data_IF_285379133143
#
_entry.id   IF_285379133143
#
_cell.length_a   1.000
_cell.length_b   1.000
_cell.length_c   1.000
_cell.angle_alpha   90.00
_cell.angle_beta   90.00
_cell.angle_gamma   90.00
#
_symmetry.space_group_name_H-M   'P 1'
#
loop_
_entity.id
_entity.type
_entity.pdbx_description
1 polymer ?
#
# COMPACT_ATOMS: atom_id res chain seq x y z
N UNK A 1 2.72 -24.02 44.59
CA UNK A 1 3.70 -24.72 43.13
C UNK A 1 3.19 -23.47 41.86
N UNK A 2 3.70 -22.35 40.97
CA UNK A 2 3.02 -21.76 40.66
C UNK A 2 2.12 -21.95 39.13
N UNK A 3 1.03 -21.22 39.60
CA UNK A 3 0.14 -21.05 38.25
C UNK A 3 0.54 -20.18 37.36
N UNK A 4 1.55 -20.44 36.29
CA UNK A 4 2.20 -19.97 35.21
C UNK A 4 1.21 -19.93 34.13
N UNK A 5 0.21 -19.64 33.99
CA UNK A 5 -0.53 -19.11 33.02
C UNK A 5 0.16 -18.03 32.16
N UNK A 6 1.28 -18.91 31.13
CA UNK A 6 1.65 -17.62 30.33
C UNK A 6 1.01 -16.56 29.65
N UNK A 7 0.53 -15.39 29.31
CA UNK A 7 -0.05 -14.45 28.74
C UNK A 7 0.28 -15.24 27.08
N UNK A 8 -0.77 -15.65 26.50
CA UNK A 8 -0.65 -15.47 24.98
C UNK A 8 -0.57 -13.95 24.60
N UNK A 9 0.60 -13.63 23.94
CA UNK A 9 0.62 -12.02 23.12
C UNK A 9 0.17 -12.55 22.00
N UNK A 10 -1.21 -12.06 21.94
CA UNK A 10 -2.06 -12.32 20.17
C UNK A 10 -1.35 -11.42 19.26
N UNK A 11 -0.78 -10.19 19.76
CA UNK A 11 -0.26 -9.16 18.66
C UNK A 11 0.92 -8.70 19.34
N UNK A 12 2.37 -8.70 18.04
CA UNK A 12 3.73 -8.39 18.84
C UNK A 12 3.49 -6.81 19.43
N UNK A 13 4.20 -6.18 20.16
CA UNK A 13 4.49 -4.61 20.45
C UNK A 13 4.67 -4.02 19.42
N UNK A 14 3.93 -2.93 19.30
CA UNK A 14 3.92 -1.97 18.08
C UNK A 14 2.90 -2.57 16.43
N UNK A 15 1.94 -3.30 17.03
CA UNK A 15 1.40 -3.73 15.98
C UNK A 15 -0.28 -2.85 16.27
N UNK A 16 0.04 -1.70 15.35
CA UNK A 16 -1.42 -0.99 15.35
C UNK A 16 -2.50 -1.73 14.14
N UNK A 17 -3.74 -1.86 14.62
CA UNK A 17 -4.86 -3.21 14.28
C UNK A 17 -5.65 -1.53 13.74
N UNK A 18 -6.12 -1.45 12.79
CA UNK A 18 -7.14 -0.56 12.62
C UNK A 18 -8.50 -1.54 12.22
N UNK A 19 -9.45 -1.45 12.11
CA UNK A 19 -10.66 -2.57 12.27
C UNK A 19 -11.96 -1.78 11.77
N UNK A 20 -12.92 -2.43 10.98
CA UNK A 20 -14.33 -1.88 10.82
C UNK A 20 -14.33 -0.71 9.87
N UNK A 21 -15.54 -0.16 9.89
CA UNK A 21 -16.00 1.43 9.28
C UNK A 21 -14.51 2.22 8.56
N UNK A 22 -13.71 2.56 9.79
CA UNK A 22 -12.61 3.45 9.44
C UNK A 22 -11.59 2.83 8.89
N UNK A 23 -10.88 0.99 8.45
CA UNK A 23 -10.11 0.61 7.65
C UNK A 23 -10.74 0.39 6.51
N UNK A 24 -12.08 0.22 6.47
CA UNK A 24 -12.49 0.40 4.85
C UNK A 24 -12.78 1.74 4.04
N UNK A 25 -12.71 2.45 4.99
CA UNK A 25 -12.65 4.26 4.58
C UNK A 25 -11.24 4.32 3.75
N UNK A 26 -10.21 4.23 4.78
CA UNK A 26 -8.95 4.07 4.52
C UNK A 26 -8.89 3.54 3.72
N UNK A 27 -8.75 2.32 3.27
CA UNK A 27 -8.52 1.54 2.14
C UNK A 27 -9.45 2.11 0.61
N UNK A 28 -10.54 2.76 1.34
CA UNK A 28 -11.22 3.14 -0.04
C UNK A 28 -10.60 4.10 -1.20
N UNK A 29 -9.57 5.43 0.36
CA UNK A 29 -9.39 6.51 -0.22
C UNK A 29 -7.78 6.38 -0.55
N UNK A 30 -7.12 5.28 -0.10
CA UNK A 30 -6.14 4.73 -0.48
C UNK A 30 -5.97 4.09 -2.01
N UNK A 31 -7.05 2.59 -2.30
CA UNK A 31 -7.71 3.14 -3.66
C UNK A 31 -7.73 4.11 -4.92
N UNK A 32 -8.39 5.42 -4.30
CA UNK A 32 -8.45 6.51 -4.84
C UNK A 32 -7.58 7.20 -5.45
N UNK A 33 -6.43 7.24 -4.18
CA UNK A 33 -5.39 8.31 -4.91
C UNK A 33 -4.38 7.57 -5.66
N UNK A 34 -4.12 5.70 -5.40
CA UNK A 34 -3.41 5.19 -6.27
C UNK A 34 -4.59 5.08 -7.58
N UNK A 35 -5.54 5.18 -8.11
CA UNK A 35 -6.30 5.24 -9.04
C UNK A 35 -5.85 6.51 -9.62
N UNK A 36 -5.83 7.53 -9.12
CA UNK A 36 -5.43 8.94 -9.66
C UNK A 36 -4.37 8.89 -9.86
N UNK A 37 -3.65 8.18 -9.32
CA UNK A 37 -1.63 8.30 -9.82
C UNK A 37 -2.01 8.16 -11.18
N UNK A 38 -2.65 6.73 -11.19
CA UNK A 38 -2.43 5.60 -12.94
C UNK A 38 -3.53 6.55 -13.99
N UNK A 39 -4.45 6.96 -13.49
CA UNK A 39 -5.87 7.90 -14.24
C UNK A 39 -5.69 7.87 -16.01
N UNK A 40 -4.04 8.57 -15.79
CA UNK A 40 -3.25 9.33 -17.00
C UNK A 40 -2.58 8.84 -18.25
N UNK A 41 -2.26 6.88 -17.07
CA UNK A 41 -1.68 6.59 -17.95
C UNK A 41 -2.27 5.25 -19.20
N UNK A 42 -3.98 4.96 -18.94
CA UNK A 42 -4.52 4.53 -19.37
C UNK A 42 -5.08 4.75 -20.93
N UNK A 43 -4.83 4.24 -21.77
CA UNK A 43 -5.60 3.91 -22.98
C UNK A 43 -4.01 4.41 -24.37
N UNK A 44 -4.27 4.58 -25.42
CA UNK A 44 -3.41 4.33 -26.67
C UNK A 44 -2.61 5.15 -26.39
N UNK A 45 -3.15 6.81 -25.77
CA UNK A 45 -2.62 8.02 -25.67
C UNK A 45 -1.89 8.32 -24.53
N UNK A 46 -1.59 7.29 -23.52
CA UNK A 46 -1.83 7.17 -22.22
C UNK A 46 -0.53 7.95 -22.03
N UNK A 47 -0.35 8.85 -21.14
CA UNK A 47 0.98 9.74 -20.22
C UNK A 47 2.23 8.62 -19.52
N UNK A 48 3.30 8.45 -19.97
CA UNK A 48 4.21 7.95 -19.02
C UNK A 48 4.80 8.48 -17.82
N UNK A 49 4.84 8.03 -17.00
CA UNK A 49 5.46 8.67 -15.57
C UNK A 49 7.02 8.17 -15.53
N UNK A 50 7.21 8.97 -15.02
CA UNK A 50 8.86 8.78 -14.80
C UNK A 50 9.02 8.86 -13.32
N UNK A 51 9.20 7.57 -12.84
CA UNK A 51 9.34 7.63 -11.40
C UNK A 51 10.76 7.82 -11.11
N UNK A 52 11.42 7.95 -9.72
CA UNK A 52 12.75 8.52 -9.21
C UNK A 52 12.71 7.39 -7.97
N UNK A 53 13.72 6.70 -7.97
CA UNK A 53 14.18 5.96 -6.83
C UNK A 53 14.82 6.59 -6.00
N UNK A 54 15.16 6.61 -5.02
CA UNK A 54 15.87 6.69 -3.68
C UNK A 54 17.49 7.06 -4.41
N UNK A 55 18.03 6.51 -4.66
CA UNK A 55 19.59 6.16 -5.51
C UNK A 55 19.61 6.77 -6.60
N UNK A 56 18.53 7.52 -7.11
CA UNK A 56 18.57 8.37 -8.31
C UNK A 56 18.05 7.33 -9.85
N UNK A 57 17.93 6.64 -9.88
CA UNK A 57 17.23 5.28 -10.72
C UNK A 57 15.78 6.02 -11.66
N UNK A 58 16.15 6.44 -12.87
CA UNK A 58 14.97 6.72 -13.70
C UNK A 58 14.25 6.03 -14.07
N UNK A 59 12.93 5.08 -13.67
CA UNK A 59 12.11 3.98 -14.14
C UNK A 59 11.24 4.61 -15.12
N UNK A 60 10.84 4.58 -16.55
CA UNK A 60 9.60 5.00 -17.19
C UNK A 60 8.82 3.53 -16.91
N UNK A 61 7.89 3.98 -16.26
CA UNK A 61 6.53 3.28 -16.39
C UNK A 61 5.76 3.65 -17.46
N UNK A 62 5.85 3.20 -18.85
CA UNK A 62 4.66 2.66 -19.73
C UNK A 62 4.19 1.60 -19.28
N UNK A 63 2.70 1.83 -18.43
CA UNK A 63 1.56 0.81 -17.41
C UNK A 63 1.80 -0.14 -18.60
N UNK A 64 2.50 -1.49 -18.50
CA UNK A 64 2.30 -2.92 -18.59
C UNK A 64 3.29 -3.50 -17.24
N UNK A 65 3.11 -3.87 -16.60
CA UNK A 65 3.15 -4.67 -15.67
C UNK A 65 4.04 -6.15 -15.93
N UNK A 66 5.65 -5.28 -15.95
CA UNK A 66 6.11 -6.68 -16.33
C UNK A 66 6.58 -7.23 -15.29
N UNK A 67 6.22 -8.13 -14.64
CA UNK A 67 6.99 -9.13 -13.48
C UNK A 67 8.35 -9.41 -13.88
#
# INVERSE_FOLDING_TARGET
MLSGQMPILVLKEGTQREQGKNAQKNNIEAAKTIADAIRTTLGPKGMDKMLVDSMGTLLFPTMGLQF
#
